data_IF_772659593529
#
_entry.id   IF_772659593529
#
_cell.length_a   1.000
_cell.length_b   1.000
_cell.length_c   1.000
_cell.angle_alpha   90.00
_cell.angle_beta   90.00
_cell.angle_gamma   90.00
#
_symmetry.space_group_name_H-M   'P 1'
#
loop_
_entity.id
_entity.type
_entity.pdbx_description
1 polymer ?
#
# COMPACT_ATOMS: atom_id res chain seq x y z
N UNK A 1 19.04 5.87 -48.12
CA UNK A 1 19.11 6.28 -46.98
C UNK A 1 19.70 6.69 -46.16
N UNK A 2 19.25 8.14 -45.67
CA UNK A 2 20.61 8.76 -44.95
C UNK A 2 21.06 8.39 -43.89
N UNK A 3 22.51 8.41 -43.34
CA UNK A 3 22.87 8.09 -42.17
C UNK A 3 22.31 8.49 -40.77
N UNK A 4 22.88 8.43 -40.18
CA UNK A 4 22.82 9.11 -38.97
C UNK A 4 23.42 10.34 -38.51
N UNK A 5 23.12 11.88 -37.80
CA UNK A 5 23.66 13.20 -37.75
C UNK A 5 23.33 14.06 -39.12
N UNK A 6 23.83 15.10 -39.45
CA UNK A 6 23.98 16.08 -40.05
C UNK A 6 23.53 16.35 -41.34
N UNK A 7 23.00 16.66 -42.43
CA UNK A 7 22.95 16.36 -43.48
C UNK A 7 22.30 18.19 -44.22
N UNK A 8 22.79 18.37 -45.25
CA UNK A 8 22.93 19.38 -45.48
C UNK A 8 22.75 19.72 -46.84
N UNK A 9 21.26 19.61 -47.57
CA UNK A 9 20.81 19.98 -48.65
C UNK A 9 20.97 21.20 -49.38
N UNK A 10 21.49 21.34 -50.41
CA UNK A 10 21.00 22.57 -51.28
C UNK A 10 20.58 22.13 -52.91
N UNK A 11 20.23 22.77 -53.93
CA UNK A 11 19.67 22.37 -54.94
C UNK A 11 20.27 23.76 -55.85
N UNK A 12 20.15 23.27 -57.34
CA UNK A 12 20.40 23.94 -58.45
C UNK A 12 19.35 23.21 -59.51
N UNK A 13 18.73 24.62 -60.47
CA UNK A 13 18.15 23.93 -61.61
C UNK A 13 18.69 24.55 -62.67
N UNK A 14 18.43 24.01 -63.89
CA UNK A 14 19.03 23.71 -65.06
C UNK A 14 18.00 23.75 -66.47
N UNK A 15 17.53 24.83 -66.65
CA UNK A 15 16.70 24.86 -68.16
C UNK A 15 16.83 23.76 -69.01
N UNK A 16 15.97 23.86 -69.98
CA UNK A 16 15.91 22.88 -71.37
C UNK A 16 17.40 23.46 -72.45
N UNK A 17 17.87 24.56 -71.94
CA UNK A 17 18.97 25.21 -72.48
C UNK A 17 20.30 24.96 -72.24
N UNK A 18 20.47 24.45 -70.88
CA UNK A 18 21.43 24.40 -70.38
C UNK A 18 21.44 25.15 -69.34
N UNK A 19 20.88 26.67 -69.07
CA UNK A 19 21.85 27.23 -67.99
C UNK A 19 21.19 27.34 -66.53
N UNK A 20 22.26 26.94 -65.81
CA UNK A 20 22.72 26.64 -64.15
C UNK A 20 22.05 27.55 -63.04
N UNK A 21 21.20 27.49 -62.44
CA UNK A 21 20.69 28.67 -61.57
C UNK A 21 21.81 28.91 -60.50
N UNK A 22 22.10 29.96 -59.79
CA UNK A 22 22.70 30.12 -58.45
C UNK A 22 22.18 28.79 -57.44
N UNK A 23 23.13 28.01 -56.51
CA UNK A 23 22.72 27.42 -55.44
C UNK A 23 21.82 28.02 -54.57
N UNK A 24 21.17 27.29 -54.37
CA UNK A 24 19.66 27.98 -53.63
C UNK A 24 20.38 28.06 -52.12
N UNK A 25 19.72 28.39 -51.14
CA UNK A 25 20.51 28.10 -49.60
C UNK A 25 20.21 26.79 -49.12
N UNK A 26 20.54 26.55 -47.95
CA UNK A 26 20.97 25.30 -47.47
C UNK A 26 19.84 25.01 -46.47
N UNK A 27 19.43 23.77 -46.58
CA UNK A 27 17.95 23.41 -45.90
C UNK A 27 18.96 22.01 -44.50
N UNK A 28 18.98 22.16 -43.66
CA UNK A 28 19.68 21.31 -42.79
C UNK A 28 18.52 20.26 -42.49
N UNK A 29 18.70 19.23 -42.26
CA UNK A 29 17.90 17.95 -41.27
C UNK A 29 19.47 17.29 -40.84
N UNK A 30 18.66 16.88 -39.48
CA UNK A 30 19.16 15.26 -38.54
C UNK A 30 18.43 14.67 -38.52
N UNK A 31 18.92 13.25 -39.08
CA UNK A 31 18.73 12.14 -39.06
C UNK A 31 18.69 11.40 -37.33
N UNK A 32 18.58 10.83 -37.08
CA UNK A 32 18.29 10.20 -35.26
C UNK A 32 17.44 9.01 -35.93
N UNK A 33 18.40 8.01 -35.93
CA UNK A 33 17.69 6.40 -35.91
C UNK A 33 17.64 5.73 -34.42
N UNK A 34 18.67 6.23 -33.63
CA UNK A 34 19.23 5.59 -32.19
C UNK A 34 17.97 5.82 -31.02
N UNK A 35 17.40 4.23 -31.08
CA UNK A 35 16.84 4.61 -29.81
C UNK A 35 17.09 5.18 -28.44
N UNK A 36 16.18 5.51 -27.79
CA UNK A 36 17.16 6.09 -26.11
C UNK A 36 17.00 4.56 -25.69
N UNK A 37 18.41 4.75 -24.30
CA UNK A 37 18.28 3.78 -23.60
C UNK A 37 17.05 3.17 -23.39
N UNK A 38 16.77 2.12 -22.73
CA UNK A 38 15.40 1.69 -21.95
C UNK A 38 15.25 2.00 -20.13
N UNK A 39 14.26 3.01 -20.14
CA UNK A 39 13.96 3.17 -18.39
C UNK A 39 14.16 2.07 -17.93
N UNK A 40 14.03 2.76 -16.38
CA UNK A 40 13.80 1.85 -15.41
C UNK A 40 12.95 2.52 -14.95
N UNK A 41 11.95 1.39 -13.46
CA UNK A 41 11.47 1.98 -12.62
C UNK A 41 12.13 1.88 -11.13
N UNK A 42 12.91 2.57 -10.74
CA UNK A 42 13.63 2.56 -9.09
C UNK A 42 12.43 2.34 -7.95
N UNK A 43 11.62 2.89 -7.84
CA UNK A 43 10.85 2.83 -6.70
C UNK A 43 9.50 2.97 -7.50
N UNK A 44 8.42 2.29 -6.17
CA UNK A 44 7.02 1.93 -6.13
C UNK A 44 6.82 2.44 -4.56
N UNK A 45 6.22 3.71 -4.63
CA UNK A 45 5.34 4.30 -3.36
C UNK A 45 4.25 3.92 -2.95
N UNK A 46 3.91 3.65 -2.00
CA UNK A 46 2.57 3.27 -1.14
C UNK A 46 2.41 4.17 -0.26
N UNK A 47 1.30 5.29 -0.48
CA UNK A 47 1.39 7.17 0.46
C UNK A 47 0.11 6.99 0.97
N UNK A 48 -0.68 5.43 1.14
CA UNK A 48 -2.12 5.45 1.64
C UNK A 48 -1.55 4.64 3.39
N UNK A 49 -2.24 5.06 4.36
CA UNK A 49 -2.73 4.27 5.75
C UNK A 49 -3.00 3.10 5.89
N UNK A 50 -1.89 2.53 6.55
CA UNK A 50 -2.19 0.90 7.02
C UNK A 50 -0.82 0.26 6.10
N UNK A 51 -0.49 0.75 5.19
CA UNK A 51 0.65 0.06 4.69
C UNK A 51 1.64 0.93 4.18
N UNK A 52 2.09 2.29 4.54
CA UNK A 52 3.05 3.42 3.43
C UNK A 52 4.39 3.11 3.67
N UNK A 53 4.72 3.31 2.02
CA UNK A 53 6.25 3.02 1.77
C UNK A 53 6.83 2.80 0.83
N UNK A 54 7.87 2.20 0.60
CA UNK A 54 8.77 1.57 -0.45
C UNK A 54 7.87 0.24 -0.88
N UNK A 55 7.39 -0.23 -2.32
CA UNK A 55 7.06 -1.64 -2.51
C UNK A 55 7.87 -2.15 -2.96
N UNK A 56 7.85 -3.16 -2.50
CA UNK A 56 8.60 -4.81 -3.03
C UNK A 56 8.44 -4.96 -4.44
N UNK A 57 8.90 -5.93 -5.56
CA UNK A 57 8.17 -6.41 -6.34
C UNK A 57 7.39 -7.94 -6.08
N UNK A 58 5.88 -7.77 -6.29
CA UNK A 58 5.20 -9.06 -6.04
C UNK A 58 4.38 -8.09 -4.63
N UNK A 59 4.74 -7.39 -3.92
CA UNK A 59 3.75 -6.65 -2.96
C UNK A 59 2.39 -6.75 -3.17
N UNK A 60 1.86 -6.65 -2.04
CA UNK A 60 0.12 -6.14 -1.78
C UNK A 60 0.27 -4.66 -1.70
N UNK A 61 -0.56 -3.63 -2.00
CA UNK A 61 -0.21 -2.55 -1.33
C UNK A 61 -2.39 -2.11 -1.50
N UNK A 62 -2.93 -1.15 -0.82
CA UNK A 62 -4.02 -0.47 -0.14
C UNK A 62 -4.22 0.86 -1.42
N UNK A 63 -2.79 1.00 -2.00
CA UNK A 63 -3.10 2.67 -2.59
C UNK A 63 -3.20 2.20 -4.25
N UNK A 64 -4.49 2.54 -4.26
CA UNK A 64 -5.19 2.59 -6.07
C UNK A 64 -4.15 3.72 -7.08
N UNK A 65 -3.22 4.58 -6.51
CA UNK A 65 -2.13 5.31 -7.17
C UNK A 65 -1.06 5.39 -6.96
N UNK A 66 -0.08 4.45 -6.96
CA UNK A 66 1.37 4.81 -6.30
C UNK A 66 2.24 5.66 -6.64
N UNK A 67 2.96 6.19 -6.69
CA UNK A 67 4.07 6.79 -7.19
C UNK A 67 5.21 6.15 -7.38
N UNK A 68 4.97 6.07 -8.87
CA UNK A 68 6.37 5.08 -9.52
C UNK A 68 7.73 6.22 -9.76
N UNK A 69 8.42 5.94 -9.19
CA UNK A 69 9.77 6.91 -10.01
C UNK A 69 10.74 5.77 -10.95
N UNK A 70 11.30 6.84 -11.67
CA UNK A 70 12.55 6.26 -12.46
C UNK A 70 13.62 6.70 -13.03
N UNK A 71 14.23 6.45 -13.48
CA UNK A 71 15.35 6.65 -14.43
C UNK A 71 15.27 6.55 -16.26
N UNK A 72 16.12 7.55 -16.79
CA UNK A 72 15.94 7.77 -18.37
C UNK A 72 16.84 8.18 -19.28
N UNK A 73 16.51 8.44 -20.39
CA UNK A 73 17.63 9.43 -21.28
C UNK A 73 16.97 10.81 -21.02
N UNK A 74 17.57 12.02 -20.67
CA UNK A 74 17.31 13.11 -20.23
C UNK A 74 16.38 13.70 -21.50
N UNK A 75 15.13 14.19 -21.37
CA UNK A 75 14.12 15.16 -22.61
C UNK A 75 13.69 14.21 -23.33
N UNK A 76 13.77 12.57 -23.33
CA UNK A 76 12.89 11.69 -23.58
C UNK A 76 11.91 11.59 -22.29
N UNK A 77 10.78 10.65 -23.10
CA UNK A 77 9.19 10.63 -22.36
C UNK A 77 9.16 9.38 -22.79
N UNK A 78 8.91 9.05 -21.00
CA UNK A 78 8.80 7.49 -20.49
C UNK A 78 7.20 7.29 -20.59
N UNK A 79 7.03 6.41 -20.94
CA UNK A 79 5.90 5.78 -21.38
C UNK A 79 5.44 4.76 -20.01
N UNK A 80 4.55 4.78 -19.52
CA UNK A 80 4.11 3.86 -18.31
C UNK A 80 2.79 2.83 -18.42
N UNK A 81 3.12 1.70 -18.76
CA UNK A 81 2.06 0.61 -19.03
C UNK A 81 1.60 0.02 -17.73
N UNK A 82 0.58 -0.68 -17.02
CA UNK A 82 0.01 -1.62 -16.65
C UNK A 82 -0.55 -2.20 -17.73
N UNK A 83 0.02 -4.21 -17.13
CA UNK A 83 -0.68 -5.22 -17.89
C UNK A 83 -0.72 -4.62 -19.33
N UNK A 84 0.19 -4.48 -19.63
CA UNK A 84 0.63 -3.60 -21.31
C UNK A 84 -0.47 -2.47 -22.00
N UNK A 85 -1.26 -1.97 -20.76
CA UNK A 85 -1.87 -1.33 -21.69
C UNK A 85 -1.43 0.52 -20.83
N UNK A 86 -0.96 1.08 -21.85
CA UNK A 86 -0.85 2.41 -21.47
C UNK A 86 -1.64 3.39 -20.46
N UNK A 87 -1.02 3.75 -19.44
CA UNK A 87 -1.88 4.45 -18.29
C UNK A 87 -1.29 5.76 -18.12
N UNK A 88 -0.08 6.03 -18.64
CA UNK A 88 0.50 7.72 -18.98
C UNK A 88 1.33 8.03 -19.15
N UNK A 89 2.29 9.04 -19.25
CA UNK A 89 3.51 9.48 -19.51
C UNK A 89 4.54 10.35 -18.47
N UNK A 90 5.48 10.36 -18.41
CA UNK A 90 6.80 10.82 -18.04
C UNK A 90 7.38 11.45 -18.43
N UNK A 91 7.71 13.06 -18.29
CA UNK A 91 9.19 13.34 -18.89
C UNK A 91 10.36 12.99 -18.59
N UNK A 92 11.51 12.92 -18.73
CA UNK A 92 12.92 12.35 -17.80
C UNK A 92 13.68 13.77 -17.64
N UNK A 93 13.83 14.03 -16.86
CA UNK A 93 14.70 15.63 -15.94
C UNK A 93 15.57 15.61 -17.11
N UNK A 94 16.33 16.62 -16.71
CA UNK A 94 17.74 16.77 -17.27
C UNK A 94 18.75 16.14 -16.39
N UNK A 95 18.34 15.51 -15.02
CA UNK A 95 19.13 14.67 -14.27
C UNK A 95 18.83 13.46 -14.85
N UNK A 96 18.01 12.93 -15.26
CA UNK A 96 17.92 11.78 -15.97
C UNK A 96 16.85 11.06 -15.09
N UNK A 97 16.22 11.79 -14.25
CA UNK A 97 14.77 10.98 -13.42
C UNK A 97 13.57 11.76 -13.67
N UNK A 98 12.50 10.81 -13.87
CA UNK A 98 10.88 11.01 -14.11
C UNK A 98 10.43 10.22 -12.75
N UNK A 99 9.24 11.21 -12.58
CA UNK A 99 7.81 10.37 -11.65
C UNK A 99 6.82 10.10 -12.32
N UNK A 100 5.93 9.52 -12.01
CA UNK A 100 5.06 9.23 -12.55
C UNK A 100 3.65 8.86 -11.13
N UNK A 101 2.74 9.56 -11.06
CA UNK A 101 1.65 8.95 -9.98
C UNK A 101 0.13 8.86 -10.95
N UNK A 102 -0.46 8.10 -10.93
CA UNK A 102 -1.72 7.67 -12.11
C UNK A 102 -2.79 8.97 -11.65
N UNK A 103 -3.10 9.47 -12.79
CA UNK A 103 -4.11 10.18 -12.41
C UNK A 103 -5.83 9.51 -12.17
N UNK A 104 -6.02 8.54 -12.52
CA UNK A 104 -7.03 7.70 -11.84
C UNK A 104 -6.27 6.44 -11.42
N UNK A 105 -7.32 5.78 -10.58
CA UNK A 105 -7.59 4.40 -9.54
C UNK A 105 -7.36 3.68 -10.42
N UNK A 106 -6.20 2.61 -10.06
CA UNK A 106 -5.97 1.30 -10.78
C UNK A 106 -7.14 0.30 -10.18
N UNK A 107 -7.67 -0.62 -10.84
CA UNK A 107 -8.73 -1.13 -10.10
C UNK A 107 -7.98 -2.12 -8.87
N UNK A 108 -8.61 -3.36 -8.17
CA UNK A 108 -8.41 -3.95 -7.37
C UNK A 108 -7.93 -5.08 -7.98
N UNK A 109 -6.34 -5.97 -7.78
CA UNK A 109 -6.15 -6.71 -8.45
C UNK A 109 -4.63 -6.70 -9.23
N UNK A 110 -3.86 -8.03 -9.59
CA UNK A 110 -2.52 -7.83 -10.44
C UNK A 110 -2.69 -7.04 -11.14
N UNK A 111 -1.34 -6.22 -10.95
CA UNK A 111 -0.51 -5.43 -12.08
C UNK A 111 0.96 -5.50 -12.63
N UNK A 112 0.77 -5.47 -13.49
CA UNK A 112 2.54 -6.04 -14.31
C UNK A 112 2.96 -4.51 -14.61
N UNK A 113 3.77 -3.88 -13.93
CA UNK A 113 3.96 -2.31 -14.48
C UNK A 113 5.42 -2.45 -15.20
N UNK A 114 5.19 -1.50 -16.25
CA UNK A 114 6.62 -1.72 -17.33
C UNK A 114 7.06 0.03 -17.96
N UNK A 115 7.98 0.31 -18.12
CA UNK A 115 8.47 1.18 -18.61
C UNK A 115 8.91 1.19 -20.33
N UNK A 116 8.82 1.90 -21.32
CA UNK A 116 9.48 2.21 -22.59
C UNK A 116 9.74 3.65 -22.52
N UNK A 117 10.41 3.90 -23.65
CA UNK A 117 10.76 5.62 -23.71
C UNK A 117 10.84 5.63 -25.15
N UNK A 118 10.34 7.22 -25.77
CA UNK A 118 10.43 7.37 -26.98
C UNK A 118 11.58 8.97 -26.68
N UNK A 119 12.33 9.14 -27.76
CA UNK A 119 12.73 10.14 -28.20
C UNK A 119 12.48 11.37 -28.45
N UNK A 120 13.21 12.34 -28.90
CA UNK A 120 12.15 13.52 -29.97
C UNK A 120 12.29 13.48 -31.24
N UNK A 121 13.01 12.41 -32.06
CA UNK A 121 12.98 11.84 -33.49
C UNK A 121 11.70 10.59 -33.10
N UNK A 122 11.44 10.26 -32.35
CA UNK A 122 10.40 8.98 -32.54
C UNK A 122 10.88 7.58 -32.36
N UNK A 123 12.12 7.41 -32.11
CA UNK A 123 12.33 6.28 -31.90
C UNK A 123 12.32 5.82 -30.44
N UNK A 124 12.33 4.44 -30.61
CA UNK A 124 10.85 3.81 -29.18
C UNK A 124 12.63 2.94 -28.46
N UNK A 125 12.68 3.04 -27.52
CA UNK A 125 13.71 1.54 -26.63
C UNK A 125 12.82 0.27 -26.58
N UNK A 126 13.97 -0.21 -25.73
CA UNK A 126 12.99 -1.59 -25.38
C UNK A 126 12.54 -1.10 -24.41
N UNK A 127 11.39 -1.92 -23.55
CA UNK A 127 10.74 -2.61 -22.01
C UNK A 127 11.79 -2.76 -21.22
N UNK A 128 11.00 -1.94 -19.61
CA UNK A 128 11.98 -2.70 -19.19
C UNK A 128 11.62 -3.77 -18.43
N UNK A 129 12.02 -4.61 -17.30
CA UNK A 129 11.89 -5.54 -16.69
C UNK A 129 10.29 -5.07 -15.74
N UNK A 130 9.48 -6.31 -15.70
CA UNK A 130 7.63 -6.14 -15.29
C UNK A 130 8.21 -6.08 -13.66
N UNK A 131 8.03 -5.17 -12.90
CA UNK A 131 7.42 -4.40 -11.41
C UNK A 131 6.19 -5.19 -11.06
N UNK A 132 5.75 -6.58 -10.36
CA UNK A 132 4.73 -6.56 -9.81
C UNK A 132 3.88 -6.67 -8.56
N UNK A 133 2.83 -5.66 -8.97
CA UNK A 133 1.86 -5.45 -7.49
C UNK A 133 0.91 -6.05 -7.49
N UNK A 134 0.04 -6.33 -6.32
CA UNK A 134 -0.98 -6.28 -6.22
C UNK A 134 -1.95 -5.31 -5.62
N UNK A 135 -2.91 -4.71 -6.08
CA UNK A 135 -4.07 -3.68 -5.18
C UNK A 135 -5.05 -4.26 -4.70
N UNK A 136 -5.24 -4.32 -3.39
CA UNK A 136 -6.35 -4.59 -2.56
C UNK A 136 -7.21 -3.26 -1.66
N UNK A 137 -8.22 -3.19 -1.96
CA UNK A 137 -8.67 -2.12 -1.08
C UNK A 137 -10.26 -2.66 -0.70
N UNK A 138 -10.19 -3.97 -0.29
CA UNK A 138 -11.56 -4.81 0.94
C UNK A 138 -10.50 -5.25 1.98
N UNK A 139 -11.29 -4.28 2.44
CA UNK A 139 -11.36 -4.19 4.25
C UNK A 139 -11.70 -6.10 4.64
N UNK A 140 -10.89 -6.21 5.52
CA UNK A 140 -11.62 -7.62 6.07
C UNK A 140 -13.39 -6.96 6.81
N UNK A 141 -13.72 -8.27 7.05
CA UNK A 141 -14.67 -7.77 8.12
C UNK A 141 -14.47 -8.12 9.83
N UNK A 142 -15.15 -7.19 10.91
CA UNK A 142 -14.87 -7.27 12.03
C UNK A 142 -14.60 -8.79 12.57
N UNK A 143 -13.64 -8.70 13.47
CA UNK A 143 -13.18 -9.61 14.03
C UNK A 143 -14.39 -10.39 14.49
N UNK A 144 -14.58 -11.82 14.50
CA UNK A 144 -15.49 -12.46 15.86
C UNK A 144 -15.31 -13.23 16.59
N UNK A 145 -15.60 -12.50 17.95
CA UNK A 145 -15.10 -12.95 19.21
C UNK A 145 -16.13 -14.28 19.58
N UNK A 146 -15.32 -15.51 19.90
CA UNK A 146 -16.03 -16.76 20.42
C UNK A 146 -16.43 -16.72 21.63
N UNK A 147 -14.72 -16.50 22.26
CA UNK A 147 -14.98 -16.86 24.35
C UNK A 147 -14.56 -15.73 24.65
N UNK A 148 -14.47 -15.47 25.76
CA UNK A 148 -13.59 -14.66 27.24
C UNK A 148 -13.60 -15.77 28.03
N UNK A 149 -12.13 -15.88 28.81
CA UNK A 149 -12.13 -16.58 30.07
C UNK A 149 -11.47 -16.12 30.85
N UNK A 150 -12.11 -16.11 32.18
CA UNK A 150 -11.32 -16.00 33.17
C UNK A 150 -10.30 -17.03 34.09
N UNK A 151 -9.41 -16.97 33.89
CA UNK A 151 -8.55 -18.17 34.91
C UNK A 151 -7.87 -17.82 36.09
N UNK A 152 -8.26 -17.16 36.54
CA UNK A 152 -7.69 -16.27 38.54
C UNK A 152 -8.80 -16.19 39.35
N UNK A 153 -7.95 -16.70 40.11
CA UNK A 153 -9.06 -17.34 41.71
C UNK A 153 -9.30 -18.18 41.36
N UNK A 154 -10.79 -18.28 42.44
CA UNK A 154 -11.76 -19.22 42.59
C UNK A 154 -13.02 -19.58 41.70
N UNK A 155 -13.48 -18.84 41.50
CA UNK A 155 -14.68 -18.35 40.19
C UNK A 155 -13.39 -18.40 39.00
N UNK A 156 -13.74 -19.54 38.01
CA UNK A 156 -13.12 -19.23 37.02
C UNK A 156 -14.18 -19.85 35.59
N UNK A 157 -13.67 -19.72 34.17
CA UNK A 157 -14.58 -19.75 33.17
C UNK A 157 -15.07 -18.89 31.87
N UNK A 158 -15.45 -19.37 31.52
CA UNK A 158 -16.59 -18.05 30.10
C UNK A 158 -16.85 -17.12 30.97
N UNK A 159 -16.62 -15.49 30.32
CA UNK A 159 -17.61 -15.04 30.47
C UNK A 159 -18.77 -14.28 29.49
N UNK A 160 -19.92 -13.93 29.87
CA UNK A 160 -20.62 -13.30 29.30
C UNK A 160 -20.77 -11.55 29.02
N UNK A 161 -20.80 -11.07 27.77
CA UNK A 161 -20.70 -9.49 28.06
C UNK A 161 -22.19 -8.96 29.00
N UNK A 162 -21.43 -8.15 29.92
CA UNK A 162 -22.48 -7.60 30.90
C UNK A 162 -21.72 -8.24 32.66
N UNK A 163 -20.47 -9.82 32.72
CA UNK A 163 -20.28 -10.06 33.56
C UNK A 163 -19.26 -9.16 34.43
N UNK A 164 -18.98 -9.48 35.97
CA UNK A 164 -17.82 -8.88 36.44
C UNK A 164 -16.73 -10.26 36.75
N UNK A 165 -15.46 -10.07 36.85
CA UNK A 165 -14.16 -10.36 36.73
C UNK A 165 -13.53 -10.47 37.62
N UNK A 166 -12.57 -11.18 38.74
CA UNK A 166 -11.37 -10.69 39.05
C UNK A 166 -10.19 -11.08 38.53
N UNK A 167 -10.05 -11.76 37.26
CA UNK A 167 -8.63 -11.51 36.07
C UNK A 167 -8.93 -10.32 35.38
N UNK A 168 -7.92 -9.62 35.62
CA UNK A 168 -7.62 -8.32 34.84
C UNK A 168 -6.83 -8.41 33.67
N UNK A 169 -6.83 -9.81 33.27
CA UNK A 169 -5.99 -10.21 31.90
C UNK A 169 -6.94 -11.31 31.57
N UNK A 170 -8.15 -11.28 31.37
CA UNK A 170 -9.08 -12.30 30.87
C UNK A 170 -8.43 -12.74 29.54
N UNK A 171 -8.74 -13.72 28.85
CA UNK A 171 -8.47 -14.57 27.32
C UNK A 171 -9.40 -14.17 26.84
N UNK A 172 -9.50 -13.62 25.31
CA UNK A 172 -9.79 -13.71 24.29
C UNK A 172 -9.31 -14.48 23.19
N UNK A 173 -10.72 -15.37 22.77
CA UNK A 173 -10.69 -15.89 21.32
C UNK A 173 -11.28 -15.74 20.39
N UNK A 174 -11.35 -15.79 19.40
CA UNK A 174 -12.35 -15.66 18.04
C UNK A 174 -11.73 -16.18 16.53
N UNK A 175 -12.22 -15.44 15.73
CA UNK A 175 -12.32 -15.68 14.47
C UNK A 175 -11.96 -14.98 13.84
N UNK A 176 -11.69 -14.65 12.37
CA UNK A 176 -11.21 -13.22 11.44
C UNK A 176 -10.83 -13.69 9.96
N UNK A 177 -10.25 -13.03 9.38
CA UNK A 177 -9.60 -13.15 8.14
C UNK A 177 -8.16 -13.64 7.99
N UNK A 178 -8.07 -14.64 7.55
CA UNK A 178 -6.55 -15.38 7.64
C UNK A 178 -5.38 -14.30 7.61
N UNK A 179 -4.60 -14.20 8.15
CA UNK A 179 -3.44 -13.62 8.07
C UNK A 179 -3.24 -11.73 8.35
N UNK A 180 -4.76 -11.38 8.83
CA UNK A 180 -5.27 -10.32 9.10
C UNK A 180 -4.63 -9.90 10.86
N UNK A 181 -3.76 -8.59 10.64
CA UNK A 181 -3.76 -8.06 12.41
C UNK A 181 -5.20 -8.34 13.11
N UNK A 182 -5.58 -8.37 14.01
CA UNK A 182 -6.78 -7.86 14.82
C UNK A 182 -6.36 -6.97 15.96
N UNK A 183 -6.37 -6.11 16.34
CA UNK A 183 -6.46 -5.06 17.18
C UNK A 183 -7.53 -5.12 18.04
N UNK A 184 -7.36 -5.17 19.34
CA UNK A 184 -7.97 -4.83 20.35
C UNK A 184 -7.98 -3.58 21.30
N UNK A 185 -9.05 -3.36 21.99
CA UNK A 185 -9.48 -1.87 21.70
C UNK A 185 -9.99 -1.95 23.08
N UNK A 186 -9.95 -1.53 24.19
CA UNK A 186 -10.53 -0.54 25.89
C UNK A 186 -10.59 0.80 25.54
N UNK A 187 -12.14 0.67 25.88
CA UNK A 187 -12.41 1.84 26.11
C UNK A 187 -11.65 3.20 24.65
N UNK A 188 -12.25 2.42 22.89
CA UNK A 188 -11.50 2.88 21.88
C UNK A 188 -9.83 3.15 22.02
N UNK A 189 -9.14 2.46 22.87
CA UNK A 189 -7.69 2.61 23.08
C UNK A 189 -6.95 1.37 22.82
N UNK A 190 -6.29 1.12 22.06
CA UNK A 190 -5.48 0.02 21.24
C UNK A 190 -4.15 -0.72 22.80
N UNK A 191 -5.14 -1.61 23.73
CA UNK A 191 -4.24 -2.52 24.15
C UNK A 191 -3.33 -3.70 23.74
N UNK A 192 -3.60 -3.85 22.18
CA UNK A 192 -2.78 -5.04 21.89
C UNK A 192 -2.94 -5.12 20.68
N UNK A 193 -2.75 -6.46 19.82
CA UNK A 193 -2.92 -7.30 18.38
C UNK A 193 -2.51 -8.75 19.01
N UNK A 194 -3.30 -9.16 17.79
CA UNK A 194 -3.13 -10.73 17.73
C UNK A 194 -3.42 -10.96 16.19
N UNK A 195 -2.27 -11.89 15.64
CA UNK A 195 -2.65 -12.03 13.97
C UNK A 195 -3.93 -13.67 14.15
N UNK A 196 -4.54 -13.25 13.33
CA UNK A 196 -5.08 -14.32 12.28
C UNK A 196 -4.31 -15.31 12.26
N UNK A 197 -4.58 -16.93 12.26
CA UNK A 197 -3.80 -17.77 12.15
C UNK A 197 -4.08 -18.58 10.81
N UNK A 198 -3.52 -19.42 9.98
CA UNK A 198 -4.12 -20.34 8.91
C UNK A 198 -4.75 -21.08 8.71
N UNK A 199 -5.98 -21.28 10.33
CA UNK A 199 -7.26 -21.57 10.83
C UNK A 199 -8.27 -20.65 10.88
N UNK A 200 -7.67 -19.42 10.60
CA UNK A 200 -8.81 -18.16 10.87
C UNK A 200 -9.23 -18.08 12.00
N UNK A 201 -8.48 -18.49 13.13
CA UNK A 201 -8.48 -18.55 14.53
C UNK A 201 -7.23 -17.23 15.24
N UNK A 202 -7.49 -16.58 16.44
CA UNK A 202 -6.95 -15.60 17.00
C UNK A 202 -7.03 -16.00 18.41
N UNK A 203 -6.04 -15.49 19.30
CA UNK A 203 -5.88 -15.56 20.75
C UNK A 203 -5.43 -14.41 21.61
N UNK A 204 -6.06 -13.83 22.30
CA UNK A 204 -5.17 -12.40 22.87
C UNK A 204 -5.61 -13.08 24.42
N UNK A 205 -4.46 -12.17 25.06
CA UNK A 205 -4.48 -11.98 26.83
C UNK A 205 -3.61 -10.63 26.84
N UNK A 206 -4.49 -9.44 27.49
CA UNK A 206 -3.51 -8.40 27.75
C UNK A 206 -2.30 -8.67 28.30
N UNK A 207 -1.32 -8.07 27.34
CA UNK A 207 0.14 -7.59 28.17
C UNK A 207 0.12 -7.00 29.30
N UNK A 208 -0.88 -6.21 29.84
CA UNK A 208 -1.06 -4.88 30.43
C UNK A 208 -2.56 -5.35 31.27
N UNK A 209 -2.72 -5.18 32.81
CA UNK A 209 -4.07 -5.40 32.99
C UNK A 209 -5.00 -4.52 32.85
N UNK A 210 -5.54 -4.95 32.78
CA UNK A 210 -7.04 -3.83 32.39
C UNK A 210 -7.53 -3.10 33.44
N UNK A 211 -7.65 -2.13 33.46
CA UNK A 211 -7.78 -0.76 34.26
C UNK A 211 -9.41 -1.15 35.38
N UNK A 212 -9.72 -0.94 36.72
CA UNK A 212 -10.69 -1.60 37.43
C UNK A 212 -11.85 -1.11 36.50
N UNK A 213 -13.67 -1.40 36.91
CA UNK A 213 -14.57 -1.20 36.59
C UNK A 213 -14.69 -1.85 35.15
N UNK A 214 -16.21 -0.88 34.94
CA UNK A 214 -16.91 -1.07 33.44
C UNK A 214 -15.75 -1.07 32.27
N UNK A 215 -15.60 -1.72 31.30
CA UNK A 215 -14.41 -1.93 30.24
C UNK A 215 -15.36 -2.15 28.58
N UNK A 216 -15.48 -1.61 27.69
CA UNK A 216 -16.01 -1.96 26.51
C UNK A 216 -14.63 -2.74 25.85
N UNK A 217 -14.76 -3.79 25.23
CA UNK A 217 -13.84 -4.25 24.42
C UNK A 217 -14.16 -4.45 22.68
N UNK A 218 -13.24 -4.19 22.22
CA UNK A 218 -13.92 -4.08 20.76
C UNK A 218 -12.53 -4.49 20.04
N UNK A 219 -12.57 -5.26 18.79
CA UNK A 219 -11.98 -5.72 18.28
C UNK A 219 -11.80 -5.30 16.82
N UNK A 220 -10.73 -5.23 15.81
CA UNK A 220 -10.86 -4.61 14.14
C UNK A 220 -9.51 -5.40 14.09
N UNK A 221 -9.88 -5.46 12.16
CA UNK A 221 -8.74 -6.43 11.37
C UNK A 221 -7.74 -5.40 10.66
N UNK A 222 -7.15 -5.69 10.71
CA UNK A 222 -6.04 -4.40 9.05
C UNK A 222 -5.67 -5.77 8.43
N UNK A 223 -6.24 -5.85 7.44
CA UNK A 223 -5.56 -7.26 6.05
C UNK A 223 -3.58 -7.04 5.94
N UNK A 224 -3.28 -7.67 4.49
CA UNK A 224 -2.07 -7.33 4.72
C UNK A 224 -1.59 -6.45 3.79
N UNK A 225 -2.94 -5.84 3.06
CA UNK A 225 -2.68 -4.62 1.76
C UNK A 225 -2.79 -3.49 2.88
N UNK A 226 -3.11 -3.58 4.27
CA UNK A 226 -3.30 -2.18 5.27
C UNK A 226 -4.74 -1.76 5.43
N UNK A 227 -5.92 -2.23 4.91
CA UNK A 227 -7.41 -2.29 4.53
C UNK A 227 -7.62 -2.45 5.88
N UNK A 228 -8.33 -1.45 6.78
CA UNK A 228 -9.21 -2.13 8.28
C UNK A 228 -10.28 -1.90 7.93
N UNK A 229 -10.96 -3.00 8.49
CA UNK A 229 -12.24 -3.63 8.69
C UNK A 229 -12.90 -2.46 9.59
N UNK A 230 -14.65 -2.46 9.90
CA UNK A 230 -15.06 -2.20 10.63
C UNK A 230 -14.52 -2.88 12.20
N UNK A 231 -15.21 -2.16 13.83
CA UNK A 231 -15.49 -2.18 14.82
C UNK A 231 -15.91 -3.55 14.93
N UNK A 232 -16.03 -4.67 16.10
CA UNK A 232 -16.52 -5.62 16.16
C UNK A 232 -17.65 -5.31 17.06
N UNK A 233 -18.67 -5.67 17.34
CA UNK A 233 -19.54 -4.78 18.54
C UNK A 233 -18.85 -5.07 19.74
N UNK A 234 -19.15 -4.22 21.08
CA UNK A 234 -18.70 -4.37 21.89
C UNK A 234 -18.93 -5.51 22.92
N UNK A 235 -17.79 -6.30 23.68
CA UNK A 235 -17.88 -7.11 24.96
C UNK A 235 -17.71 -6.07 26.00
N UNK A 236 -18.65 -5.84 26.53
CA UNK A 236 -18.30 -5.26 27.95
C UNK A 236 -18.01 -6.13 29.05
N UNK A 237 -17.30 -5.83 30.04
CA UNK A 237 -16.99 -6.76 31.13
C UNK A 237 -16.88 -5.55 32.44
N UNK A 238 -16.82 -5.91 33.58
CA UNK A 238 -16.39 -5.48 34.66
C UNK A 238 -15.04 -5.80 35.37
N UNK A 239 -14.08 -5.43 35.24
CA UNK A 239 -12.52 -6.01 36.15
C UNK A 239 -13.28 -5.68 37.80
N UNK A 240 -13.41 -6.10 38.93
CA UNK A 240 -13.30 -6.22 39.93
C UNK A 240 -12.04 -6.96 40.50
N UNK A 241 -10.94 -6.63 40.79
CA UNK A 241 -10.07 -6.99 41.25
C UNK A 241 -9.66 -7.19 43.22
N UNK A 242 -10.27 -6.09 43.58
CA UNK A 242 -10.36 -5.62 44.89
C UNK A 242 -11.19 -6.58 45.69
N UNK A 243 -10.48 -7.05 46.99
CA UNK A 243 -10.74 -7.50 48.30
C UNK A 243 -12.05 -6.65 49.14
N UNK A 244 -12.95 -7.18 49.70
CA UNK A 244 -14.25 -6.52 50.02
C UNK A 244 -13.08 -5.69 51.40
N UNK A 245 -13.53 -4.71 51.96
CA UNK A 245 -12.99 -3.95 52.98
C UNK A 245 -13.53 -5.13 54.09
N UNK A 246 -12.55 -5.21 55.05
CA UNK A 246 -13.06 -6.07 56.53
C UNK A 246 -14.39 -5.57 57.17
N UNK A 247 -15.22 -5.92 57.88
CA UNK A 247 -16.28 -5.56 58.82
C UNK A 247 -15.76 -4.89 59.43
N UNK A 248 -16.22 -3.75 59.93
CA UNK A 248 -15.99 -2.39 60.21
C UNK A 248 -15.85 -2.86 62.00
N UNK A 249 -15.16 -2.83 62.90
CA UNK A 249 -15.55 -3.76 64.37
C UNK A 249 -16.26 -2.87 65.40
N UNK A 250 -17.27 -2.51 64.81
CA UNK A 250 -18.21 -1.38 65.95
C UNK A 250 -18.59 -2.58 66.76
N UNK A 251 -17.31 -2.20 68.01
CA UNK A 251 -17.42 -2.59 69.28
C UNK A 251 -18.60 -1.43 70.37
N UNK A 252 -19.70 -2.22 70.27
CA UNK A 252 -20.62 -1.53 70.94
C UNK A 252 -20.89 -2.11 73.12
N UNK A 253 -20.08 -0.76 72.99
CA UNK A 253 -20.13 -0.60 74.50
C UNK A 253 -21.86 -0.21 74.93
N UNK A 254 -22.45 -1.01 75.83
CA UNK A 254 -23.03 -1.37 76.93
C UNK A 254 -22.62 -0.35 77.97
#
# INVERSE_FOLDING_TARGET
MLAEGQHVFTAVATDSAGNVSPISGSYTLTVDVTPPATPLITSINDDVAGNTGLLTNGQVTNDVRPELTGTGVAGSTVHILDNGVEIGTALVSASGNWSFTPSTDLASGPHDLRVNATDAAGNVSGASPIFNITIDITAPSAPVLDTVVDDVGTVTGTLDSGDVTNDARPTFTGSGEVGALSAFLSDDQEIGTAVVNASGSWTFTPETALEEGSRSIRFTATDTAGNTGPASEPFILTVDTLAPCGPDAHRHQR
#
